data_IF_166206765625
#
_entry.id   IF_166206765625
#
_cell.length_a   1.000
_cell.length_b   1.000
_cell.length_c   1.000
_cell.angle_alpha   90.00
_cell.angle_beta   90.00
_cell.angle_gamma   90.00
#
_symmetry.space_group_name_H-M   'P 1'
#
loop_
_entity.id
_entity.type
_entity.pdbx_description
1 polymer ?
#
# COMPACT_ATOMS: atom_id res chain seq x y z
N UNK A 1 23.67 7.25 19.06
CA UNK A 1 22.02 7.04 19.32
C UNK A 1 21.10 7.39 19.19
N UNK A 2 20.11 6.73 19.03
CA UNK A 2 18.40 8.00 18.45
C UNK A 2 17.47 6.89 19.58
N UNK A 3 16.84 7.95 20.05
CA UNK A 3 16.03 8.04 21.14
C UNK A 3 14.86 8.80 20.94
N UNK A 4 13.95 8.29 21.49
CA UNK A 4 12.25 8.73 21.36
C UNK A 4 11.44 8.05 22.52
N UNK A 5 10.61 9.28 23.25
CA UNK A 5 9.45 8.46 23.62
C UNK A 5 8.55 7.23 23.18
N UNK A 6 8.49 6.26 24.03
CA UNK A 6 7.57 5.07 23.30
C UNK A 6 6.28 5.39 23.28
N UNK A 7 6.11 4.62 21.78
CA UNK A 7 4.31 5.49 21.44
C UNK A 7 3.65 5.32 22.47
N UNK A 8 3.59 4.43 23.17
CA UNK A 8 2.88 4.18 24.06
C UNK A 8 2.85 4.85 25.77
N UNK A 9 4.22 5.94 25.71
CA UNK A 9 4.59 6.41 26.75
C UNK A 9 3.97 8.11 26.33
N UNK A 10 3.27 8.71 27.94
CA UNK A 10 3.19 9.92 27.57
C UNK A 10 3.71 10.42 29.00
N UNK A 11 4.48 11.67 28.85
CA UNK A 11 5.14 12.43 30.11
C UNK A 11 4.27 13.51 30.23
N UNK A 12 3.69 13.85 31.65
CA UNK A 12 3.34 14.69 32.23
C UNK A 12 3.71 15.77 33.50
N UNK A 13 3.72 16.72 33.37
CA UNK A 13 4.28 17.69 34.44
C UNK A 13 3.40 17.64 35.55
N UNK A 14 4.18 17.45 36.57
CA UNK A 14 3.32 17.26 38.13
C UNK A 14 3.22 18.57 38.90
N UNK A 15 4.62 18.86 39.16
CA UNK A 15 4.70 20.22 39.92
C UNK A 15 5.66 21.40 38.97
N UNK A 16 6.55 22.10 39.18
CA UNK A 16 7.28 23.06 38.98
C UNK A 16 8.65 22.46 38.30
N UNK A 17 9.24 21.25 39.18
CA UNK A 17 10.48 20.78 38.45
C UNK A 17 10.27 18.93 38.80
N UNK A 18 9.43 18.57 38.57
CA UNK A 18 8.66 17.26 38.52
C UNK A 18 7.47 16.38 36.98
N UNK A 19 8.04 15.53 36.86
CA UNK A 19 6.96 15.14 36.21
C UNK A 19 6.93 13.46 36.05
N UNK A 20 5.77 12.70 35.83
CA UNK A 20 5.45 11.87 35.46
C UNK A 20 5.48 11.25 34.41
N UNK A 21 6.07 10.05 33.51
CA UNK A 21 5.98 8.83 32.38
C UNK A 21 4.98 7.72 33.00
N UNK A 22 4.13 7.50 32.23
CA UNK A 22 3.02 6.91 32.27
C UNK A 22 3.18 5.46 30.80
N UNK A 23 3.22 4.82 30.80
CA UNK A 23 2.82 3.57 30.19
C UNK A 23 1.57 3.57 30.08
N UNK A 24 0.77 3.62 28.92
CA UNK A 24 -0.81 3.88 28.43
C UNK A 24 -1.41 2.15 28.16
N UNK A 25 -0.36 1.50 28.20
CA UNK A 25 -0.52 0.00 27.87
C UNK A 25 -0.28 -0.61 29.05
N UNK A 26 0.49 -0.65 29.66
CA UNK A 26 0.56 -1.15 31.07
C UNK A 26 0.11 -0.90 32.47
N UNK A 27 0.15 0.80 32.01
CA UNK A 27 -0.50 1.38 33.29
C UNK A 27 0.54 1.83 34.34
N UNK A 28 1.78 0.91 33.86
CA UNK A 28 3.08 1.72 34.87
C UNK A 28 3.44 3.00 34.87
N UNK A 29 3.85 3.30 35.94
CA UNK A 29 4.33 4.86 36.28
C UNK A 29 5.69 4.96 36.88
N UNK A 30 6.17 6.09 36.51
CA UNK A 30 7.83 6.38 36.91
C UNK A 30 8.08 7.68 37.10
N UNK A 31 7.75 7.87 37.99
CA UNK A 31 7.93 9.45 38.51
C UNK A 31 9.50 9.92 38.41
N UNK A 32 9.83 11.29 38.28
CA UNK A 32 11.36 11.60 37.64
C UNK A 32 11.44 12.96 38.80
N UNK A 33 13.00 12.75 39.26
CA UNK A 33 13.51 14.00 39.88
C UNK A 33 13.53 14.99 39.13
N UNK A 34 13.49 16.18 39.42
CA UNK A 34 14.21 17.57 38.35
C UNK A 34 15.34 17.15 37.31
N UNK A 35 15.99 16.81 37.36
CA UNK A 35 17.49 16.63 36.35
C UNK A 35 16.94 15.38 35.54
N UNK A 36 15.92 14.53 35.84
CA UNK A 36 15.25 13.83 35.02
C UNK A 36 14.18 14.27 34.17
N UNK A 37 13.36 15.16 35.10
CA UNK A 37 12.20 16.43 34.52
C UNK A 37 13.34 16.74 33.16
N UNK A 38 14.03 17.35 33.60
CA UNK A 38 15.13 18.58 32.81
C UNK A 38 15.49 17.89 31.39
N UNK A 39 16.02 16.28 31.76
CA UNK A 39 16.21 15.91 30.51
C UNK A 39 14.81 15.37 29.37
N UNK A 40 13.63 15.28 30.05
CA UNK A 40 12.55 14.65 29.33
C UNK A 40 12.18 15.66 28.64
N UNK A 41 12.16 17.04 29.14
CA UNK A 41 11.86 18.05 27.87
C UNK A 41 12.78 18.51 26.92
N UNK A 42 13.81 17.48 26.80
CA UNK A 42 13.82 17.70 25.58
C UNK A 42 14.18 16.38 24.73
N UNK A 43 13.17 15.66 25.25
CA UNK A 43 12.73 14.34 24.22
C UNK A 43 11.52 14.07 24.13
N UNK A 44 11.07 13.94 23.23
CA UNK A 44 9.62 14.04 22.29
C UNK A 44 8.79 12.56 21.78
N UNK A 45 7.93 12.09 21.74
CA UNK A 45 7.71 11.11 20.48
C UNK A 45 8.32 10.99 18.98
N UNK A 46 9.06 11.95 18.84
CA UNK A 46 9.82 12.23 17.71
C UNK A 46 11.35 11.31 17.24
N UNK A 47 11.78 11.17 16.68
CA UNK A 47 13.07 10.35 16.52
C UNK A 47 14.11 11.29 16.61
N UNK A 48 15.15 11.57 17.89
CA UNK A 48 16.28 12.27 17.82
C UNK A 48 17.38 11.94 17.93
N UNK A 49 18.63 12.31 17.60
CA UNK A 49 19.72 12.02 17.89
C UNK A 49 20.54 12.59 19.32
N UNK A 50 20.84 11.64 20.18
CA UNK A 50 21.00 11.71 21.52
C UNK A 50 22.56 12.85 21.87
N UNK A 51 23.44 12.66 20.74
CA UNK A 51 24.61 14.34 20.58
C UNK A 51 23.82 15.24 20.42
N UNK A 52 23.09 15.44 19.46
CA UNK A 52 21.98 16.85 19.65
C UNK A 52 21.56 16.85 20.38
N UNK A 53 20.86 16.59 21.23
CA UNK A 53 20.11 16.20 22.46
C UNK A 53 21.39 17.09 23.56
N UNK A 54 22.24 16.45 23.78
CA UNK A 54 22.91 16.10 24.39
C UNK A 54 23.94 17.69 24.69
N UNK A 55 23.88 18.44 22.86
CA UNK A 55 24.74 19.01 22.95
C UNK A 55 23.57 20.72 22.99
N UNK A 56 21.96 20.24 22.84
CA UNK A 56 21.32 21.32 23.64
C UNK A 56 21.40 21.52 25.16
N UNK A 57 21.09 20.09 25.82
CA UNK A 57 21.19 20.21 27.30
C UNK A 57 22.84 20.67 27.88
N UNK A 58 23.67 20.54 26.95
CA UNK A 58 25.01 21.34 27.18
C UNK A 58 25.26 22.84 27.29
N UNK A 59 24.48 23.00 26.37
CA UNK A 59 23.94 24.96 26.51
C UNK A 59 23.01 25.74 27.56
N UNK A 60 22.67 24.57 28.12
CA UNK A 60 21.98 25.37 29.13
C UNK A 60 22.70 24.92 30.89
N UNK A 61 23.67 23.99 30.85
CA UNK A 61 24.64 23.99 31.93
C UNK A 61 25.88 24.55 31.32
N UNK A 62 26.23 25.27 33.08
CA UNK A 62 27.62 25.98 32.01
C UNK A 62 28.38 25.52 33.08
N UNK A 63 28.05 24.46 34.66
CA UNK A 63 29.13 24.13 35.22
C UNK A 63 29.40 23.24 35.26
N UNK A 64 28.90 22.09 34.52
CA UNK A 64 29.22 20.55 33.88
C UNK A 64 29.61 20.73 32.76
N UNK A 65 30.80 19.32 32.56
CA UNK A 65 31.20 19.32 31.81
C UNK A 65 30.15 18.33 30.74
N UNK A 66 30.30 18.56 29.00
CA UNK A 66 29.19 17.85 28.15
C UNK A 66 29.40 15.83 28.55
N UNK A 67 30.29 15.92 29.31
CA UNK A 67 30.71 14.02 28.99
C UNK A 67 30.25 13.94 30.23
N UNK A 68 30.26 14.39 31.58
CA UNK A 68 29.46 14.27 32.54
C UNK A 68 27.72 13.93 32.28
N UNK A 69 27.07 15.43 31.40
CA UNK A 69 25.66 15.04 30.64
C UNK A 69 25.46 14.33 29.86
N UNK A 70 25.95 13.70 29.42
CA UNK A 70 26.21 12.51 28.11
C UNK A 70 26.30 11.44 28.91
N UNK A 71 26.61 11.05 30.00
CA UNK A 71 26.82 9.96 30.80
C UNK A 71 25.46 9.58 31.23
N UNK A 72 25.22 10.99 32.01
CA UNK A 72 24.46 10.99 32.91
C UNK A 72 23.11 10.88 32.31
N UNK A 73 22.62 11.32 30.82
CA UNK A 73 21.68 11.45 30.22
C UNK A 73 21.28 10.08 29.78
N UNK A 74 22.70 9.43 28.65
CA UNK A 74 22.00 8.21 28.47
C UNK A 74 22.01 6.88 29.84
N UNK A 75 22.71 7.45 30.65
CA UNK A 75 22.45 6.26 32.03
C UNK A 75 20.62 6.51 32.52
N UNK A 76 20.00 7.60 32.46
CA UNK A 76 18.64 7.83 32.65
C UNK A 76 18.13 7.55 31.49
N UNK A 77 18.38 7.39 30.30
CA UNK A 77 16.97 6.62 29.15
C UNK A 77 17.65 5.61 29.25
N UNK A 78 18.74 5.15 29.20
CA UNK A 78 18.68 3.29 29.53
C UNK A 78 17.62 2.32 30.84
N UNK A 79 17.64 3.29 31.75
CA UNK A 79 16.94 2.94 32.82
C UNK A 79 15.35 2.97 32.43
N UNK A 80 14.92 4.58 31.51
CA UNK A 80 13.67 4.50 31.07
C UNK A 80 13.21 3.73 29.92
N UNK A 81 14.28 2.69 29.27
CA UNK A 81 14.51 2.11 27.89
C UNK A 81 13.81 0.73 28.38
N UNK A 82 14.36 -0.01 29.96
CA UNK A 82 13.84 -1.26 30.70
C UNK A 82 12.89 -0.75 31.22
N UNK A 83 11.90 -0.02 31.41
CA UNK A 83 10.44 0.18 31.67
C UNK A 83 9.86 0.36 30.63
N UNK A 84 10.18 0.23 29.35
CA UNK A 84 9.46 0.50 28.35
C UNK A 84 8.41 1.80 28.31
N UNK A 85 9.60 2.92 28.59
CA UNK A 85 9.17 3.94 28.36
C UNK A 85 9.88 4.74 27.55
N UNK A 86 10.87 4.84 26.83
CA UNK A 86 11.67 4.98 26.07
C UNK A 86 12.07 4.29 25.06
N UNK A 87 12.28 4.63 23.96
CA UNK A 87 12.46 3.92 22.89
C UNK A 87 14.20 4.52 22.58
N UNK A 88 15.19 3.14 22.22
CA UNK A 88 16.81 3.42 21.93
C UNK A 88 17.21 2.53 20.76
N UNK A 89 18.15 3.08 19.78
CA UNK A 89 18.78 2.11 19.13
C UNK A 89 20.02 3.18 18.73
N UNK A 90 20.84 2.02 17.63
CA UNK A 90 21.85 2.65 17.39
C UNK A 90 21.71 3.40 15.99
N UNK A 91 20.82 2.21 15.03
CA UNK A 91 20.54 2.66 13.61
C UNK A 91 18.71 3.29 13.88
N UNK A 92 18.31 4.31 13.28
CA UNK A 92 17.56 5.19 13.45
C UNK A 92 16.61 3.99 12.43
N UNK A 93 16.30 3.30 11.49
CA UNK A 93 15.64 2.49 10.59
C UNK A 93 14.69 1.27 11.87
N UNK A 94 15.86 1.23 12.88
CA UNK A 94 14.94 0.15 13.72
C UNK A 94 14.14 0.87 14.95
N UNK A 95 14.08 2.09 14.41
CA UNK A 95 13.14 3.30 15.52
C UNK A 95 12.12 3.64 15.01
N UNK A 96 12.06 3.98 13.38
CA UNK A 96 11.19 4.26 12.93
C UNK A 96 10.01 3.33 12.57
N UNK A 97 8.46 3.97 13.12
CA UNK A 97 7.75 3.13 13.39
C UNK A 97 6.94 3.60 12.06
N UNK A 98 6.38 2.10 11.14
CA UNK A 98 6.11 2.08 9.63
C UNK A 98 4.14 1.81 10.23
N UNK A 99 3.13 2.56 10.41
CA UNK A 99 2.37 2.34 10.59
C UNK A 99 1.18 1.73 9.36
N UNK A 100 1.35 0.12 9.31
CA UNK A 100 0.20 -0.56 8.52
C UNK A 100 -1.06 0.23 8.19
N UNK A 101 -1.51 0.85 7.25
CA UNK A 101 -2.34 1.51 7.04
C UNK A 101 -3.52 0.66 6.15
N UNK A 102 -3.12 0.45 5.09
CA UNK A 102 -3.90 -0.41 3.73
C UNK A 102 -3.21 -1.96 4.10
N UNK A 103 -4.46 -2.67 4.08
CA UNK A 103 -4.18 -4.39 3.89
C UNK A 103 -5.20 -4.34 2.81
N UNK A 104 -4.87 -5.64 2.15
CA UNK A 104 -4.81 -6.40 0.99
C UNK A 104 -5.21 -7.81 1.26
N UNK A 105 -6.44 -8.42 1.33
CA UNK A 105 -6.73 -9.92 1.37
C UNK A 105 -7.24 -10.52 0.55
N UNK A 106 -6.39 -11.68 -0.16
CA UNK A 106 -7.08 -12.70 -1.15
C UNK A 106 -7.57 -13.71 -0.15
N UNK A 107 -9.34 -13.52 0.19
CA UNK A 107 -9.69 -14.72 1.14
C UNK A 107 -10.19 -15.88 0.49
N UNK A 108 -9.84 -15.88 -1.18
CA UNK A 108 -10.24 -17.56 -1.60
C UNK A 108 -9.36 -17.27 -2.99
N UNK A 109 -9.16 -18.32 -3.49
CA UNK A 109 -8.81 -18.94 -4.81
C UNK A 109 -9.78 -18.98 -5.48
N UNK A 110 -11.11 -19.08 -5.08
CA UNK A 110 -11.84 -19.99 -5.99
C UNK A 110 -12.67 -18.82 -6.99
N UNK A 111 -13.05 -18.68 -7.84
CA UNK A 111 -13.21 -17.66 -9.06
C UNK A 111 -14.57 -18.27 -9.58
N UNK A 112 -15.58 -17.89 -10.01
CA UNK A 112 -16.87 -18.32 -11.26
C UNK A 112 -16.57 -18.00 -12.59
N UNK A 113 -15.34 -16.91 -12.54
CA UNK A 113 -14.67 -16.81 -14.05
C UNK A 113 -13.36 -17.19 -14.87
N UNK A 114 -13.22 -17.40 -15.58
CA UNK A 114 -11.89 -18.20 -16.36
C UNK A 114 -10.89 -17.11 -17.39
N UNK A 115 -11.05 -16.03 -16.63
CA UNK A 115 -10.41 -14.69 -17.35
C UNK A 115 -8.40 -14.87 -17.97
N UNK A 116 -8.49 -14.88 -19.50
CA UNK A 116 -7.35 -15.37 -20.18
C UNK A 116 -6.34 -14.16 -19.36
N UNK A 117 -6.27 -13.17 -18.75
CA UNK A 117 -5.19 -12.65 -18.45
C UNK A 117 -4.87 -12.81 -16.89
N UNK A 118 -5.47 -13.23 -16.08
CA UNK A 118 -5.64 -13.85 -14.78
C UNK A 118 -4.33 -14.42 -14.31
N UNK A 119 -3.51 -13.40 -13.41
CA UNK A 119 -2.64 -13.96 -12.44
C UNK A 119 -3.01 -15.23 -11.58
N UNK A 120 -3.91 -15.61 -11.37
CA UNK A 120 -4.53 -16.67 -10.65
C UNK A 120 -4.26 -17.83 -11.84
N UNK A 121 -3.89 -19.08 -12.20
CA UNK A 121 -4.02 -19.92 -13.12
C UNK A 121 -5.64 -20.52 -12.89
N UNK A 122 -6.26 -20.85 -13.76
CA UNK A 122 -7.79 -21.93 -13.62
C UNK A 122 -7.80 -22.71 -13.07
N UNK A 123 -7.26 -23.79 -13.42
CA UNK A 123 -6.49 -25.00 -12.52
C UNK A 123 -6.55 -24.80 -10.96
N UNK A 124 -6.68 -23.45 -10.24
CA UNK A 124 -6.55 -23.35 -9.09
C UNK A 124 -7.97 -22.50 -8.48
N UNK A 125 -8.98 -22.05 -9.83
CA UNK A 125 -10.15 -21.26 -9.39
C UNK A 125 -11.10 -22.05 -9.04
N UNK A 126 -11.18 -23.49 -9.06
CA UNK A 126 -11.96 -24.41 -8.92
C UNK A 126 -12.65 -25.10 -7.42
N UNK A 127 -11.16 -25.00 -6.55
CA UNK A 127 -11.08 -25.70 -5.39
C UNK A 127 -9.88 -25.19 -4.48
N UNK A 128 -9.60 -23.97 -5.12
CA UNK A 128 -8.50 -22.74 -4.51
C UNK A 128 -8.70 -22.84 -3.05
N UNK A 129 -7.71 -22.92 -2.27
CA UNK A 129 -7.25 -22.35 -0.67
C UNK A 129 -8.28 -21.55 -0.68
N UNK A 130 -9.04 -21.40 0.50
CA UNK A 130 -9.83 -20.22 1.63
C UNK A 130 -9.65 -20.34 2.68
N UNK A 131 -9.28 -18.64 3.14
CA UNK A 131 -8.79 -17.98 4.71
C UNK A 131 -9.81 -18.83 5.53
N UNK A 132 -9.13 -19.18 6.37
CA UNK A 132 -10.34 -19.34 7.64
C UNK A 132 -11.28 -18.60 8.42
N UNK A 133 -11.99 -18.37 8.11
CA UNK A 133 -12.52 -16.89 9.62
C UNK A 133 -12.05 -16.72 10.35
N UNK A 134 -11.72 -17.55 10.97
CA UNK A 134 -10.64 -17.67 12.84
C UNK A 134 -9.55 -16.58 12.02
N UNK A 135 -8.87 -17.52 11.19
CA UNK A 135 -7.26 -16.53 10.85
C UNK A 135 -7.37 -15.45 10.48
N UNK A 136 -8.67 -14.85 9.68
CA UNK A 136 -9.06 -13.63 9.33
C UNK A 136 -9.34 -12.77 10.51
N UNK A 137 -9.73 -13.05 11.30
CA UNK A 137 -9.65 -12.33 12.37
C UNK A 137 -9.15 -12.20 13.36
N UNK A 138 -7.68 -13.01 13.39
CA UNK A 138 -6.55 -12.78 13.95
C UNK A 138 -6.01 -11.84 13.08
N UNK A 139 -5.74 -12.05 12.09
CA UNK A 139 -5.13 -11.59 11.19
C UNK A 139 -5.64 -9.82 11.32
N UNK A 140 -6.62 -9.63 11.17
CA UNK A 140 -7.81 -8.56 11.19
C UNK A 140 -7.48 -7.58 12.80
N UNK A 141 -7.29 -8.28 13.91
CA UNK A 141 -6.55 -7.72 15.44
C UNK A 141 -5.32 -7.46 15.13
N UNK A 142 -4.35 -8.18 14.85
CA UNK A 142 -3.19 -7.59 14.75
C UNK A 142 -3.43 -5.97 13.55
N UNK A 143 -3.87 -6.16 12.25
CA UNK A 143 -3.91 -5.32 11.60
C UNK A 143 -4.15 -3.74 12.28
N UNK A 144 -5.39 -3.95 13.12
CA UNK A 144 -6.03 -2.65 13.46
C UNK A 144 -4.52 -2.02 14.63
N UNK A 145 -4.27 -3.52 15.52
CA UNK A 145 -2.78 -2.91 16.28
C UNK A 145 -1.96 -2.25 15.50
N UNK A 146 -1.52 -2.65 14.56
CA UNK A 146 -0.50 -1.79 13.41
C UNK A 146 -0.79 -0.68 13.49
N UNK A 147 -2.29 0.20 13.49
CA UNK A 147 -2.74 1.20 12.71
C UNK A 147 -3.41 1.36 11.81
N UNK A 148 -4.06 0.43 11.36
CA UNK A 148 -4.98 -0.08 10.34
C UNK A 148 -6.02 0.81 9.93
N UNK A 149 -6.17 1.45 8.86
CA UNK A 149 -7.42 2.16 8.32
C UNK A 149 -8.49 1.69 7.17
N UNK A 150 -7.92 0.65 6.29
CA UNK A 150 -9.03 0.04 5.52
C UNK A 150 -8.57 -1.04 4.74
N UNK A 151 -9.06 -1.56 4.43
CA UNK A 151 -8.82 -3.24 4.27
C UNK A 151 -9.63 -3.50 2.77
N UNK A 152 -8.64 -4.39 1.80
CA UNK A 152 -9.53 -4.64 0.58
C UNK A 152 -9.57 -5.73 0.71
N UNK A 153 -10.80 -6.47 0.39
CA UNK A 153 -11.45 -7.78 0.14
C UNK A 153 -11.42 -8.17 -1.20
N UNK A 154 -10.35 -9.64 -1.78
CA UNK A 154 -10.32 -9.94 -2.96
C UNK A 154 -10.05 -11.28 -3.11
N UNK A 155 -9.88 -11.95 -4.49
CA UNK A 155 -9.14 -13.36 -4.19
C UNK A 155 -9.41 -13.72 -6.10
N UNK A 156 -10.05 -15.22 -6.05
CA UNK A 156 -10.48 -15.12 -7.22
C UNK A 156 -11.60 -14.48 -7.52
N UNK A 157 -13.00 -15.00 -6.65
CA UNK A 157 -13.92 -13.99 -6.52
C UNK A 157 -14.44 -13.78 -4.66
N UNK A 158 -14.58 -12.57 -3.75
CA UNK A 158 -14.52 -12.90 -2.72
C UNK A 158 -16.27 -13.54 -2.78
N UNK A 159 -17.11 -12.53 -3.44
CA UNK A 159 -18.30 -13.73 -3.04
C UNK A 159 -18.69 -15.14 -3.21
N UNK A 160 -17.57 -15.72 -3.35
CA UNK A 160 -17.68 -17.38 -3.37
C UNK A 160 -17.05 -17.67 -2.10
N UNK A 161 -16.77 -17.26 -1.24
CA UNK A 161 -16.55 -17.74 0.13
C UNK A 161 -17.68 -17.50 1.13
N UNK A 162 -17.67 -18.56 1.83
CA UNK A 162 -18.75 -18.78 2.26
C UNK A 162 -18.91 -18.40 3.80
N UNK A 163 -17.78 -17.65 4.26
CA UNK A 163 -17.67 -16.45 5.36
C UNK A 163 -18.41 -15.29 4.99
N UNK A 164 -18.06 -14.82 3.61
CA UNK A 164 -17.52 -13.36 3.04
C UNK A 164 -18.88 -12.55 4.24
N UNK A 165 -19.72 -12.68 4.34
CA UNK A 165 -20.61 -11.98 5.35
C UNK A 165 -20.20 -11.68 6.54
N UNK A 166 -19.38 -13.07 7.27
CA UNK A 166 -19.09 -13.03 8.63
C UNK A 166 -17.36 -11.88 8.78
N UNK A 167 -17.05 -11.86 7.52
CA UNK A 167 -15.56 -10.97 7.47
C UNK A 167 -15.77 -9.50 7.32
N UNK A 168 -16.79 -9.58 6.70
CA UNK A 168 -17.53 -8.28 6.35
C UNK A 168 -18.05 -7.73 8.09
N UNK A 169 -19.01 -8.51 8.74
CA UNK A 169 -19.32 -8.25 9.77
C UNK A 169 -17.94 -8.03 10.93
N UNK A 170 -17.24 -8.53 10.53
CA UNK A 170 -16.20 -8.54 11.81
C UNK A 170 -15.13 -7.32 11.33
N UNK A 171 -14.94 -7.03 9.96
CA UNK A 171 -14.08 -5.73 9.77
C UNK A 171 -15.54 -4.31 10.24
N UNK A 172 -16.49 -4.15 9.86
CA UNK A 172 -17.31 -3.44 10.44
C UNK A 172 -17.26 -3.12 11.85
N UNK A 173 -16.89 -4.45 12.77
CA UNK A 173 -16.78 -4.49 14.14
C UNK A 173 -15.17 -3.56 14.62
N UNK A 174 -14.18 -3.36 13.58
CA UNK A 174 -13.54 -3.43 13.73
C UNK A 174 -13.26 -1.36 13.18
N UNK A 175 -13.80 -0.74 12.77
CA UNK A 175 -13.98 0.52 12.02
C UNK A 175 -13.37 0.59 10.76
N UNK A 176 -12.69 -0.87 10.91
CA UNK A 176 -12.47 -0.48 9.12
C UNK A 176 -13.17 -0.24 7.77
N UNK A 177 -12.54 0.85 7.07
CA UNK A 177 -12.78 0.88 5.94
C UNK A 177 -12.88 -0.05 4.85
N UNK A 178 -13.64 -0.50 4.50
CA UNK A 178 -14.08 -1.79 3.91
C UNK A 178 -13.84 -1.27 1.56
N UNK A 179 -12.82 -1.93 1.05
CA UNK A 179 -12.64 -2.15 -0.20
C UNK A 179 -13.20 -3.41 -0.66
N UNK A 180 -13.54 -3.30 -2.02
CA UNK A 180 -14.54 -4.97 -2.73
C UNK A 180 -14.11 -5.02 -4.03
N UNK A 181 -12.97 -6.09 -4.28
CA UNK A 181 -13.06 -6.29 -5.50
C UNK A 181 -13.45 -7.94 -5.89
N UNK A 182 -14.77 -7.43 -6.94
CA UNK A 182 -15.53 -8.63 -7.39
C UNK A 182 -16.10 -8.10 -8.72
N UNK A 183 -16.26 -9.57 -9.22
CA UNK A 183 -16.65 -9.69 -10.52
C UNK A 183 -18.42 -8.81 -11.05
N UNK A 184 -18.33 -8.88 -9.34
CA UNK A 184 -20.18 -8.43 -9.24
C UNK A 184 -21.14 -9.55 -10.02
N UNK A 185 -20.43 -10.31 -10.51
CA UNK A 185 -21.46 -11.75 -11.28
C UNK A 185 -22.45 -12.06 -10.32
N UNK A 186 -21.90 -12.18 -8.92
CA UNK A 186 -22.88 -13.00 -8.18
C UNK A 186 -23.80 -12.04 -6.89
N UNK A 187 -23.42 -10.64 -7.01
CA UNK A 187 -23.61 -9.29 -6.58
C UNK A 187 -25.30 -9.55 -6.88
N UNK A 188 -26.41 -9.28 -5.45
CA UNK A 188 -27.91 -10.03 -5.78
C UNK A 188 -28.20 -8.67 -5.04
N UNK A 189 -29.70 -8.14 -5.15
CA UNK A 189 -30.72 -7.59 -4.11
C UNK A 189 -30.65 -7.72 -2.44
N UNK A 190 -30.33 -8.67 -2.36
CA UNK A 190 -30.11 -8.77 -0.73
C UNK A 190 -28.91 -8.64 -0.23
N UNK A 191 -27.81 -9.10 -1.37
CA UNK A 191 -26.40 -8.76 -0.70
C UNK A 191 -26.14 -7.23 -0.65
N UNK A 192 -26.39 -6.54 -1.79
CA UNK A 192 -26.47 -4.96 -1.98
C UNK A 192 -27.51 -4.51 -0.89
N UNK A 193 -28.34 -4.65 -0.24
CA UNK A 193 -29.18 -4.08 0.51
C UNK A 193 -28.23 -4.22 2.41
N UNK A 194 -28.08 -5.66 2.03
CA UNK A 194 -26.61 -5.74 3.84
C UNK A 194 -25.47 -5.03 3.46
N UNK A 195 -25.47 -4.86 2.44
CA UNK A 195 -23.96 -3.69 1.92
C UNK A 195 -23.87 -2.35 2.82
N UNK A 196 -24.65 -1.64 2.68
CA UNK A 196 -25.74 -0.67 3.63
C UNK A 196 -25.13 -0.46 4.79
N UNK A 197 -25.11 -1.57 5.80
CA UNK A 197 -25.06 -1.51 7.12
C UNK A 197 -23.30 -1.20 7.36
N UNK A 198 -22.37 -1.17 6.56
CA UNK A 198 -21.01 -1.35 6.42
C UNK A 198 -20.45 -0.38 6.07
N UNK A 199 -19.22 0.30 6.42
CA UNK A 199 -18.65 1.41 6.12
C UNK A 199 -17.48 0.97 4.70
N UNK A 200 -18.29 1.19 3.56
CA UNK A 200 -18.23 0.28 2.73
C UNK A 200 -17.19 1.54 1.87
N UNK A 201 -15.64 1.63 1.55
CA UNK A 201 -14.56 2.62 0.85
C UNK A 201 -14.56 2.48 -0.52
N UNK A 202 -15.03 1.42 -1.16
CA UNK A 202 -15.00 1.83 -2.89
C UNK A 202 -15.25 -0.20 -3.13
N UNK A 203 -15.99 0.15 -3.89
CA UNK A 203 -16.36 -1.53 -4.76
C UNK A 203 -15.76 -1.16 -6.23
N UNK A 204 -15.18 -1.99 -6.82
CA UNK A 204 -14.20 -2.12 -7.90
C UNK A 204 -14.64 -3.89 -8.61
N UNK A 205 -14.40 -3.39 -9.93
CA UNK A 205 -15.04 -4.29 -10.69
C UNK A 205 -14.33 -4.19 -12.23
N UNK A 206 -14.27 -5.11 -12.91
CA UNK A 206 -13.50 -5.27 -14.27
C UNK A 206 -14.44 -5.47 -15.64
N UNK A 207 -14.45 -4.39 -15.99
CA UNK A 207 -14.89 -4.21 -17.31
C UNK A 207 -14.02 -3.97 -18.66
N UNK A 208 -13.69 -5.15 -19.41
CA UNK A 208 -12.49 -5.41 -20.53
C UNK A 208 -13.32 -4.74 -21.70
N UNK A 209 -14.77 -4.82 -21.80
CA UNK A 209 -15.52 -4.32 -23.47
C UNK A 209 -16.91 -3.86 -22.91
N UNK A 210 -17.51 -2.66 -23.73
CA UNK A 210 -19.35 -2.74 -23.71
C UNK A 210 -19.57 -3.97 -24.44
N UNK A 211 -18.75 -4.10 -25.10
CA UNK A 211 -19.72 -5.37 -25.80
C UNK A 211 -19.28 -6.87 -25.68
N UNK A 212 -20.43 -7.83 -25.19
CA UNK A 212 -20.67 -8.82 -24.77
C UNK A 212 -19.73 -10.14 -25.36
N UNK A 213 -19.55 -10.14 -26.71
CA UNK A 213 -18.99 -11.09 -26.98
C UNK A 213 -17.12 -10.67 -27.11
N UNK A 214 -16.83 -9.40 -26.88
CA UNK A 214 -15.83 -9.36 -26.18
C UNK A 214 -15.57 -9.60 -25.00
N UNK A 215 -16.09 -8.93 -23.83
CA UNK A 215 -16.25 -8.85 -22.65
C UNK A 215 -16.03 -10.69 -22.12
N UNK A 216 -16.81 -11.40 -22.57
CA UNK A 216 -17.25 -12.71 -22.31
C UNK A 216 -16.10 -13.91 -22.73
N UNK A 217 -15.45 -13.61 -24.27
CA UNK A 217 -14.49 -14.11 -24.60
C UNK A 217 -12.98 -14.02 -24.13
N UNK A 218 -13.06 -12.52 -22.97
CA UNK A 218 -11.94 -12.48 -22.04
C UNK A 218 -12.43 -13.13 -20.71
N UNK A 219 -13.43 -12.98 -20.31
CA UNK A 219 -13.74 -13.94 -18.66
C UNK A 219 -13.84 -15.38 -19.38
N UNK A 220 -14.03 -16.02 -20.52
CA UNK A 220 -14.37 -17.20 -20.33
C UNK A 220 -15.77 -17.72 -19.50
N UNK A 221 -16.80 -16.44 -19.98
CA UNK A 221 -18.15 -16.73 -18.98
C UNK A 221 -19.14 -15.83 -19.73
N UNK A 222 -20.11 -16.41 -20.40
CA UNK A 222 -21.18 -16.37 -21.31
C UNK A 222 -21.80 -15.54 -20.21
N UNK A 223 -22.28 -14.32 -20.71
CA UNK A 223 -23.06 -13.36 -20.11
C UNK A 223 -22.48 -12.60 -18.92
N UNK A 224 -21.51 -12.54 -18.99
CA UNK A 224 -20.67 -11.98 -17.81
C UNK A 224 -20.90 -10.56 -17.53
N UNK A 225 -20.29 -9.80 -18.81
CA UNK A 225 -21.12 -8.38 -19.16
C UNK A 225 -22.53 -8.41 -18.33
N UNK A 226 -23.39 -8.90 -18.76
CA UNK A 226 -24.78 -8.20 -18.64
C UNK A 226 -24.59 -8.55 -17.09
N UNK A 227 -24.37 -9.22 -16.37
CA UNK A 227 -24.64 -9.78 -15.07
C UNK A 227 -23.71 -8.44 -14.30
N UNK A 228 -22.19 -8.34 -14.96
CA UNK A 228 -21.70 -6.96 -14.16
C UNK A 228 -21.94 -6.09 -14.29
N UNK A 229 -22.38 -5.49 -15.33
CA UNK A 229 -23.28 -4.49 -15.72
C UNK A 229 -24.19 -3.61 -15.06
N UNK A 230 -25.38 -5.07 -14.93
CA UNK A 230 -26.45 -5.11 -14.24
C UNK A 230 -26.50 -5.04 -12.59
N UNK A 231 -25.68 -5.52 -11.96
CA UNK A 231 -24.98 -5.56 -10.76
C UNK A 231 -24.36 -3.94 -10.26
N UNK A 232 -23.62 -3.35 -11.01
CA UNK A 232 -23.24 -2.40 -11.21
C UNK A 232 -24.10 -0.75 -11.09
N UNK A 233 -24.80 -1.39 -11.98
CA UNK A 233 -25.98 -0.46 -11.89
C UNK A 233 -27.00 0.19 -10.88
N UNK A 234 -27.10 -1.38 -10.28
CA UNK A 234 -27.85 -1.39 -9.16
C UNK A 234 -27.11 -1.08 -7.83
N UNK A 235 -25.84 -0.94 -7.75
CA UNK A 235 -24.92 -1.06 -6.81
C UNK A 235 -24.85 1.34 -6.80
N UNK A 236 -24.72 1.47 -8.40
CA UNK A 236 -24.76 2.98 -8.27
C UNK A 236 -26.02 3.68 -7.71
N UNK A 237 -26.88 3.32 -8.36
CA UNK A 237 -28.38 3.42 -7.81
C UNK A 237 -28.96 3.58 -6.34
N UNK A 238 -27.86 2.66 -5.84
CA UNK A 238 -27.60 2.60 -4.17
C UNK A 238 -26.86 3.66 -3.64
N UNK A 239 -26.42 4.34 -4.48
CA UNK A 239 -24.86 5.39 -3.47
C UNK A 239 -24.19 4.97 -3.48
N UNK A 240 -23.16 3.71 -4.10
CA UNK A 240 -22.02 3.05 -3.27
C UNK A 240 -21.07 3.82 -4.16
N UNK A 241 -19.62 4.26 -3.74
CA UNK A 241 -18.60 4.68 -4.76
C UNK A 241 -18.14 3.43 -5.11
N UNK A 242 -17.86 3.87 -7.05
CA UNK A 242 -17.98 2.47 -7.52
C UNK A 242 -16.17 2.74 -8.65
N UNK A 243 -15.96 1.93 -8.65
CA UNK A 243 -14.41 1.76 -9.53
C UNK A 243 -14.34 0.50 -10.78
N UNK A 244 -13.95 1.15 -11.80
CA UNK A 244 -14.01 0.31 -12.95
C UNK A 244 -12.58 -0.13 -13.01
N UNK A 245 -12.17 -1.14 -13.23
CA UNK A 245 -10.40 -1.77 -13.31
C UNK A 245 -10.71 -2.56 -14.84
N UNK A 246 -9.79 -1.86 -15.63
CA UNK A 246 -9.23 -2.96 -16.73
C UNK A 246 -7.89 -2.38 -17.40
N UNK A 247 -7.20 -4.01 -17.27
CA UNK A 247 -5.84 -3.60 -18.00
C UNK A 247 -6.17 -4.12 -19.29
N UNK A 248 -5.29 -3.34 -19.82
CA UNK A 248 -5.52 -3.33 -21.08
C UNK A 248 -4.35 -4.06 -22.37
N UNK A 249 -4.66 -5.05 -23.04
CA UNK A 249 -4.18 -5.59 -23.92
C UNK A 249 -4.63 -5.94 -25.21
N UNK A 250 -3.78 -6.64 -25.98
CA UNK A 250 -4.10 -6.60 -27.63
C UNK A 250 -5.66 -6.40 -28.01
N UNK A 251 -6.25 -7.52 -27.12
CA UNK A 251 -7.67 -8.34 -27.45
C UNK A 251 -8.68 -7.21 -27.30
N UNK A 252 -8.60 -6.29 -26.48
CA UNK A 252 -9.38 -4.90 -25.89
C UNK A 252 -9.09 -3.90 -25.75
N UNK A 253 -7.78 -3.99 -26.31
CA UNK A 253 -7.29 -2.07 -26.71
C UNK A 253 -7.82 -0.76 -27.47
N UNK A 254 -9.16 -2.16 -28.71
CA UNK A 254 -10.06 -1.03 -29.54
C UNK A 254 -11.31 -0.73 -28.90
N UNK A 255 -11.34 -1.08 -27.42
CA UNK A 255 -12.44 -0.87 -26.53
C UNK A 255 -12.15 0.05 -25.19
N UNK A 256 -11.22 0.69 -25.41
CA UNK A 256 -10.25 1.47 -24.75
C UNK A 256 -11.62 2.99 -24.63
N UNK A 257 -11.43 3.46 -26.16
CA UNK A 257 -11.73 4.84 -25.88
C UNK A 257 -13.89 4.89 -25.29
N UNK A 258 -14.76 3.96 -25.58
CA UNK A 258 -16.00 3.42 -25.12
C UNK A 258 -16.16 3.33 -23.78
N UNK A 259 -15.12 2.49 -23.44
CA UNK A 259 -15.18 2.91 -21.78
C UNK A 259 -14.56 3.98 -20.93
N UNK A 260 -14.14 4.25 -21.61
CA UNK A 260 -13.32 5.95 -21.09
C UNK A 260 -14.86 6.66 -20.94
N UNK A 261 -15.00 6.77 -22.00
CA UNK A 261 -16.82 7.71 -22.40
C UNK A 261 -17.85 7.17 -21.43
N UNK A 262 -17.57 6.22 -21.71
CA UNK A 262 -19.02 5.20 -20.35
C UNK A 262 -18.57 5.63 -19.02
N UNK A 263 -17.58 5.42 -18.22
CA UNK A 263 -17.12 5.88 -16.99
C UNK A 263 -17.50 7.21 -16.78
N UNK A 264 -17.42 8.42 -17.76
CA UNK A 264 -17.37 9.65 -17.75
C UNK A 264 -18.93 9.49 -17.35
N UNK A 265 -19.34 9.40 -18.06
CA UNK A 265 -20.77 9.46 -18.66
C UNK A 265 -21.18 9.01 -17.34
N UNK A 266 -20.78 8.04 -16.80
CA UNK A 266 -21.74 7.43 -15.21
C UNK A 266 -20.82 8.42 -13.79
N UNK A 267 -19.77 8.94 -14.20
CA UNK A 267 -19.32 9.47 -12.96
C UNK A 267 -18.43 8.37 -12.03
N UNK A 268 -18.27 7.40 -13.09
CA UNK A 268 -17.73 6.30 -12.32
C UNK A 268 -16.15 6.31 -12.51
N UNK A 269 -15.20 5.92 -11.58
CA UNK A 269 -13.54 6.37 -11.40
C UNK A 269 -13.27 5.11 -11.89
N UNK A 270 -12.35 5.15 -13.09
CA UNK A 270 -12.01 4.73 -14.16
C UNK A 270 -10.62 4.32 -13.56
N UNK A 271 -9.83 3.06 -13.88
CA UNK A 271 -8.42 2.74 -13.55
C UNK A 271 -8.12 1.71 -14.71
N UNK A 272 -7.18 2.39 -15.70
CA UNK A 272 -7.05 1.61 -16.75
C UNK A 272 -5.24 1.69 -16.46
N UNK A 273 -4.37 0.89 -17.07
CA UNK A 273 -3.04 0.39 -17.18
C UNK A 273 -3.27 -1.14 -18.17
N UNK A 274 -1.64 -1.08 -19.30
CA UNK A 274 -1.32 -1.80 -19.95
C UNK A 274 -0.60 -2.85 -19.54
N UNK A 275 -0.49 -2.79 -18.33
CA UNK A 275 0.61 -4.24 -17.63
C UNK A 275 -0.04 -5.50 -17.64
N UNK A 276 -0.04 -6.50 -17.82
CA UNK A 276 -0.15 -7.73 -17.66
C UNK A 276 0.98 -8.34 -16.72
N UNK A 277 0.12 -9.11 -15.72
CA UNK A 277 0.94 -9.73 -14.84
C UNK A 277 1.14 -11.25 -15.25
N UNK A 278 2.49 -12.25 -14.87
CA UNK A 278 2.99 -13.29 -15.17
C UNK A 278 1.64 -14.07 -14.26
N UNK A 279 1.51 -15.31 -14.38
CA UNK A 279 0.85 -16.26 -13.49
C UNK A 279 1.78 -16.87 -12.00
N UNK A 280 0.94 -17.01 -11.29
CA UNK A 280 1.61 -17.32 -10.00
C UNK A 280 2.18 -18.59 -10.00
N UNK A 281 2.12 -19.35 -10.89
CA UNK A 281 3.22 -20.76 -11.13
C UNK A 281 4.20 -19.70 -12.04
N UNK A 282 4.44 -19.01 -12.38
CA UNK A 282 5.63 -18.51 -13.29
C UNK A 282 5.08 -18.45 -14.53
N UNK A 283 3.91 -18.69 -15.38
CA UNK A 283 3.85 -19.18 -16.81
C UNK A 283 3.00 -17.52 -17.31
N UNK A 284 4.20 -17.20 -18.81
CA UNK A 284 4.02 -15.88 -19.23
C UNK A 284 3.14 -16.03 -20.77
N UNK A 285 2.83 -16.99 -20.82
CA UNK A 285 2.05 -17.69 -22.30
C UNK A 285 1.63 -16.19 -22.78
N UNK A 286 0.76 -15.92 -22.36
CA UNK A 286 -0.49 -14.84 -22.44
C UNK A 286 -0.01 -13.73 -21.89
N UNK A 287 0.82 -13.52 -21.54
CA UNK A 287 1.34 -12.06 -21.04
C UNK A 287 2.07 -11.68 -22.72
N UNK A 288 2.86 -12.65 -22.79
CA UNK A 288 3.71 -12.20 -23.94
C UNK A 288 3.46 -12.04 -24.81
N UNK A 289 2.50 -13.16 -25.21
CA UNK A 289 1.71 -12.93 -26.96
C UNK A 289 0.51 -11.43 -26.75
N UNK A 290 0.08 -11.03 -25.82
CA UNK A 290 -1.30 -10.25 -25.86
C UNK A 290 -0.99 -9.18 -25.12
N UNK A 291 0.48 -8.39 -24.53
CA UNK A 291 1.11 -7.47 -24.00
C UNK A 291 1.03 -6.31 -25.20
N UNK A 292 0.38 -5.13 -25.07
CA UNK A 292 0.75 -4.34 -26.14
C UNK A 292 1.65 -3.48 -26.79
N UNK A 293 2.36 -3.42 -28.08
CA UNK A 293 3.25 -2.99 -28.36
C UNK A 293 3.56 -1.60 -28.29
N UNK A 294 5.04 -1.01 -28.38
CA UNK A 294 5.07 0.35 -28.81
C UNK A 294 4.03 1.48 -28.80
N UNK A 295 3.18 1.31 -30.11
CA UNK A 295 1.99 2.88 -30.60
C UNK A 295 0.97 2.12 -29.94
N UNK A 296 0.68 0.96 -29.52
CA UNK A 296 -0.27 0.98 -28.52
C UNK A 296 -0.31 1.28 -27.56
N UNK A 297 0.62 1.42 -26.47
CA UNK A 297 1.16 2.05 -25.67
C UNK A 297 0.87 3.51 -25.57
N UNK A 298 1.68 4.05 -26.72
CA UNK A 298 1.82 5.75 -27.08
C UNK A 298 0.30 6.09 -27.11
N UNK A 299 -0.41 5.30 -28.29
CA UNK A 299 -1.64 5.55 -28.23
C UNK A 299 -2.66 5.46 -26.53
N UNK A 300 -2.63 4.99 -25.95
CA UNK A 300 -3.17 4.38 -24.43
C UNK A 300 -2.46 5.67 -24.02
N UNK A 301 -1.88 5.94 -23.80
CA UNK A 301 -1.32 7.23 -22.68
C UNK A 301 -1.94 8.30 -23.49
N UNK A 302 -1.67 8.74 -24.71
CA UNK A 302 -2.78 9.94 -25.53
C UNK A 302 -4.01 10.14 -24.68
N UNK A 303 -5.14 9.02 -24.80
CA UNK A 303 -6.11 8.39 -23.88
C UNK A 303 -6.07 8.89 -22.82
N UNK A 304 -5.69 8.75 -21.85
CA UNK A 304 -5.41 8.74 -20.13
C UNK A 304 -5.02 10.78 -20.01
N UNK A 305 -3.87 10.95 -21.02
CA UNK A 305 -3.94 12.20 -20.66
C UNK A 305 -5.19 13.12 -21.49
N UNK A 306 -5.64 12.90 -22.16
CA UNK A 306 -6.84 13.58 -22.89
C UNK A 306 -7.36 13.74 -21.84
N UNK A 307 -7.94 12.41 -21.08
CA UNK A 307 -9.46 12.21 -20.04
C UNK A 307 -8.70 12.43 -18.91
N UNK A 308 -7.69 13.48 -18.39
CA UNK A 308 -6.95 12.88 -17.02
C UNK A 308 -8.27 13.12 -15.94
N UNK A 309 -9.30 14.39 -16.24
CA UNK A 309 -9.95 14.42 -14.81
C UNK A 309 -10.90 12.90 -14.81
N UNK A 310 -10.55 11.61 -15.51
CA UNK A 310 -11.77 10.53 -15.02
C UNK A 310 -11.13 9.07 -14.52
N UNK A 311 -9.41 9.69 -14.19
CA UNK A 311 -8.82 8.77 -13.54
C UNK A 311 -8.47 8.74 -12.27
N UNK A 312 -8.36 7.91 -11.30
CA UNK A 312 -8.05 8.35 -9.67
C UNK A 312 -6.86 9.29 -9.93
N UNK A 313 -6.59 10.11 -8.67
CA UNK A 313 -5.85 10.28 -8.00
C UNK A 313 -4.29 9.94 -8.23
N UNK A 314 -4.53 9.09 -8.02
CA UNK A 314 -3.21 7.93 -8.11
C UNK A 314 -2.57 7.45 -9.28
N UNK A 315 -3.68 7.48 -10.17
CA UNK A 315 -2.87 7.65 -11.77
C UNK A 315 -2.81 8.94 -12.43
N UNK A 316 -3.10 10.09 -11.90
CA UNK A 316 -2.96 11.24 -12.52
C UNK A 316 -1.94 12.40 -11.36
N UNK A 317 -1.78 11.90 -10.01
CA UNK A 317 -0.56 12.62 -9.50
C UNK A 317 0.66 12.00 -9.93
N UNK A 318 0.50 10.57 -10.41
CA UNK A 318 1.36 10.23 -11.56
C UNK A 318 1.70 10.94 -12.48
N UNK A 319 0.73 11.68 -12.94
CA UNK A 319 1.20 12.41 -14.28
C UNK A 319 1.51 14.14 -14.12
N UNK A 320 1.27 14.62 -12.64
CA UNK A 320 0.73 16.10 -12.79
C UNK A 320 1.49 16.99 -11.34
N UNK A 321 1.83 16.16 -10.42
CA UNK A 321 2.33 16.66 -9.11
C UNK A 321 3.45 17.02 -8.34
N UNK A 322 4.50 16.02 -9.35
CA UNK A 322 5.93 16.34 -8.40
C UNK A 322 6.58 17.53 -8.54
N UNK A 323 6.18 18.20 -9.56
CA UNK A 323 6.95 19.66 -9.61
C UNK A 323 6.58 20.80 -8.26
N UNK A 324 5.94 20.57 -7.60
CA UNK A 324 5.22 21.08 -6.44
C UNK A 324 6.10 20.84 -5.14
N UNK A 325 6.18 19.61 -4.95
CA UNK A 325 7.18 19.14 -3.83
C UNK A 325 8.47 19.07 -4.02
N UNK A 326 9.43 18.61 -5.45
CA UNK A 326 10.80 19.06 -5.63
C UNK A 326 10.96 20.64 -5.67
N UNK A 327 10.22 21.57 -5.76
CA UNK A 327 10.69 22.32 -6.04
C UNK A 327 10.24 23.43 -4.42
N UNK A 328 9.56 22.24 -3.52
CA UNK A 328 9.55 23.32 -2.15
C UNK A 328 10.02 22.93 -1.21
N UNK A 329 10.86 21.52 -0.76
CA UNK A 329 11.96 20.97 -0.47
C UNK A 329 12.46 19.96 -0.86
N UNK A 330 13.52 19.87 -2.09
CA UNK A 330 14.32 18.78 -3.00
C UNK A 330 15.01 18.10 -2.09
N UNK A 331 15.62 18.34 -0.67
CA UNK A 331 16.19 17.26 0.29
C UNK A 331 15.50 16.42 0.75
N UNK A 332 13.86 16.67 1.06
CA UNK A 332 12.99 15.88 1.37
C UNK A 332 12.45 14.89 0.76
N UNK A 333 12.19 15.05 -0.31
CA UNK A 333 11.78 14.28 -1.53
C UNK A 333 12.52 12.82 -1.79
N UNK A 334 13.84 13.87 -1.77
CA UNK A 334 14.65 12.57 -1.98
C UNK A 334 15.02 11.65 -1.21
N UNK A 335 14.54 12.06 0.24
CA UNK A 335 14.93 10.84 1.26
C UNK A 335 13.53 10.08 1.24
N UNK A 336 12.44 10.33 0.53
CA UNK A 336 11.71 10.03 0.89
C UNK A 336 11.33 8.13 -0.03
N UNK A 337 10.87 7.46 0.71
CA UNK A 337 10.32 5.70 0.01
C UNK A 337 9.97 6.24 -1.46
N UNK A 338 10.67 5.02 -2.29
CA UNK A 338 10.41 4.86 -4.20
C UNK A 338 8.61 4.52 -4.07
N UNK A 339 7.98 3.84 -3.41
CA UNK A 339 6.58 3.80 -3.41
C UNK A 339 6.19 3.42 -1.61
N UNK A 340 4.90 3.00 -1.33
CA UNK A 340 4.23 2.94 -0.25
C UNK A 340 4.06 1.65 -0.05
N UNK A 341 4.52 0.37 -1.21
CA UNK A 341 4.75 -0.73 -0.79
C UNK A 341 5.93 -1.17 0.81
N UNK A 342 5.18 -2.01 1.42
CA UNK A 342 6.17 -2.93 2.63
C UNK A 342 6.29 -0.63 3.66
N UNK A 343 5.77 -0.01 3.24
CA UNK A 343 5.80 1.04 4.16
C UNK A 343 4.58 1.60 4.91
N UNK A 344 3.72 1.74 4.60
CA UNK A 344 1.88 1.68 5.47
C UNK A 344 0.99 0.96 4.41
N UNK A 345 1.50 -0.11 3.52
CA UNK A 345 0.79 -1.23 2.98
C UNK A 345 1.46 -3.05 2.87
N UNK A 346 0.70 -3.34 2.70
CA UNK A 346 0.78 -4.93 2.09
C UNK A 346 -0.54 -5.97 1.67
N UNK A 347 0.08 -6.99 1.43
CA UNK A 347 -0.77 -8.09 1.10
C UNK A 347 -0.77 -9.68 1.67
N UNK A 348 -2.03 -10.19 1.60
CA UNK A 348 -2.10 -11.80 2.21
C UNK A 348 -2.84 -12.05 1.46
N UNK A 349 -2.24 -13.61 0.63
CA UNK A 349 -2.57 -14.31 0.14
C UNK A 349 -3.60 -15.23 0.61
N UNK A 350 -4.99 -15.64 0.33
CA UNK A 350 -5.59 -16.97 0.41
C UNK A 350 -5.03 -18.41 1.69
N UNK A 351 -3.62 -18.37 0.98
CA UNK A 351 -2.71 -19.14 1.58
C UNK A 351 -1.75 -18.70 2.61
N UNK A 352 -2.02 -17.62 2.79
CA UNK A 352 -1.10 -17.33 4.09
C UNK A 352 0.05 -16.39 3.76
N UNK A 353 0.63 -16.36 2.33
CA UNK A 353 1.91 -15.47 2.30
C UNK A 353 1.83 -13.89 2.00
N UNK A 354 2.52 -13.50 2.59
CA UNK A 354 2.52 -12.13 2.76
C UNK A 354 3.29 -11.04 1.81
N UNK A 355 3.39 -10.12 1.31
CA UNK A 355 3.64 -9.72 0.10
C UNK A 355 3.85 -7.49 0.67
N UNK A 356 5.15 -6.98 0.05
CA UNK A 356 4.52 -5.67 0.21
C UNK A 356 3.46 -5.06 -0.59
N UNK A 357 3.28 -5.42 -1.65
CA UNK A 357 1.94 -5.53 -2.35
C UNK A 357 1.04 -6.24 -3.35
N UNK A 358 0.19 -5.91 -3.74
CA UNK A 358 -0.49 -7.01 -4.41
C UNK A 358 -0.19 -7.95 -5.61
N UNK A 359 0.75 -7.03 -6.38
CA UNK A 359 1.20 -7.16 -7.80
C UNK A 359 2.53 -8.10 -7.58
N UNK A 360 3.22 -7.71 -6.26
CA UNK A 360 4.52 -8.19 -6.35
C UNK A 360 4.44 -9.66 -5.78
N UNK A 361 4.09 -10.47 -5.97
CA UNK A 361 4.20 -11.80 -5.98
C UNK A 361 5.60 -12.77 -5.59
N UNK A 362 6.92 -12.23 -6.36
CA UNK A 362 7.94 -12.88 -6.39
C UNK A 362 9.13 -12.54 -5.25
N UNK A 363 8.09 -11.47 -4.18
CA UNK A 363 9.20 -10.67 -3.25
C UNK A 363 8.17 -11.14 -1.64
N UNK A 364 8.12 -12.03 -1.38
CA UNK A 364 7.63 -12.50 -0.09
C UNK A 364 8.09 -12.18 0.76
N UNK A 365 7.71 -11.22 2.26
CA UNK A 365 8.02 -10.40 3.52
C UNK A 365 7.92 -11.95 4.64
N UNK A 366 6.99 -12.40 4.23
CA UNK A 366 6.53 -13.17 5.52
C UNK A 366 5.21 -14.71 5.22
N UNK A 367 4.87 -15.43 6.17
CA UNK A 367 4.00 -16.05 6.43
C UNK A 367 2.83 -16.23 7.31
N UNK A 368 1.80 -15.59 8.12
CA UNK A 368 0.63 -15.70 8.82
C UNK A 368 0.40 -17.19 9.35
N UNK A 369 0.74 -18.13 9.13
CA UNK A 369 0.95 -19.61 9.52
C UNK A 369 2.68 -19.52 10.37
N UNK A 370 3.43 -18.87 10.24
CA UNK A 370 4.26 -19.58 10.68
C UNK A 370 4.61 -18.19 12.41
N UNK A 371 4.25 -16.72 11.74
CA UNK A 371 4.30 -15.53 12.37
C UNK A 371 3.36 -15.02 12.72
N UNK A 372 3.39 -14.20 13.14
CA UNK A 372 1.85 -13.20 13.35
C UNK A 372 2.17 -11.97 12.11
N UNK A 373 1.17 -11.22 11.77
CA UNK A 373 1.13 -10.25 10.66
C UNK A 373 2.45 -9.12 11.58
N UNK A 374 2.28 -8.91 13.07
CA UNK A 374 2.65 -7.83 13.85
C UNK A 374 4.35 -8.06 13.53
N UNK A 375 5.23 -9.85 13.84
CA UNK A 375 6.04 -9.83 13.76
C UNK A 375 6.72 -9.80 12.67
N UNK A 376 6.27 -10.03 11.49
CA UNK A 376 6.14 -10.13 9.58
C UNK A 376 6.35 -8.65 9.61
N UNK A 377 5.35 -7.84 10.15
CA UNK A 377 5.77 -6.32 9.94
C UNK A 377 6.73 -5.48 10.73
N UNK A 378 7.14 -5.84 11.64
CA UNK A 378 8.32 -5.13 12.64
C UNK A 378 9.66 -5.70 12.26
N UNK A 379 9.69 -7.05 12.05
CA UNK A 379 11.01 -7.42 11.63
C UNK A 379 11.30 -8.68 10.74
N UNK A 380 10.60 -8.61 9.82
CA UNK A 380 10.96 -9.06 8.40
C UNK A 380 12.19 -8.19 7.95
N UNK A 381 13.21 -9.02 7.55
CA UNK A 381 14.22 -8.69 6.99
C UNK A 381 14.49 -8.61 5.91
N UNK A 382 13.14 -8.54 5.11
CA UNK A 382 12.99 -8.64 3.44
C UNK A 382 12.10 -6.95 3.87
N UNK A 383 11.40 -6.26 4.21
CA UNK A 383 10.36 -5.82 4.46
C UNK A 383 11.97 -3.81 5.32
N UNK A 384 12.71 -4.59 6.29
CA UNK A 384 13.94 -3.94 6.53
C UNK A 384 14.15 -3.42 5.46
N UNK A 385 14.85 -4.14 4.31
CA UNK A 385 15.72 -3.76 3.46
C UNK A 385 15.04 -3.16 2.58
N UNK A 386 13.57 -3.36 1.97
CA UNK A 386 12.81 -2.47 1.25
C UNK A 386 12.68 -1.26 1.62
N UNK A 387 12.67 -0.73 2.99
CA UNK A 387 12.10 0.57 4.03
C UNK A 387 13.71 1.31 3.78
N UNK A 388 14.60 0.70 3.57
CA UNK A 388 15.89 1.83 3.43
C UNK A 388 16.11 2.18 1.92
N UNK A 389 15.16 1.89 1.20
CA UNK A 389 15.36 2.31 -0.30
C UNK A 389 14.83 3.46 -0.13
N UNK A 390 15.65 4.40 -1.00
CA UNK A 390 15.27 5.71 -1.01
C UNK A 390 16.03 6.70 -2.25
N UNK A 391 14.80 7.22 -2.93
CA UNK A 391 15.65 7.37 -4.32
C UNK A 391 16.80 8.32 -4.14
N UNK A 392 17.73 8.73 -3.25
CA UNK A 392 18.60 9.84 -3.47
C UNK A 392 19.64 8.69 -3.32
N UNK A 393 19.71 7.55 -2.24
CA UNK A 393 20.63 6.68 -2.26
C UNK A 393 20.87 6.03 -2.90
N UNK A 394 19.84 5.09 -3.94
CA UNK A 394 19.68 4.13 -4.39
C UNK A 394 19.37 4.40 -6.07
N UNK A 395 18.99 6.01 -6.68
CA UNK A 395 19.03 6.09 -7.81
C UNK A 395 19.32 7.29 -8.44
N UNK A 396 20.90 7.24 -7.92
CA UNK A 396 21.66 8.90 -8.08
C UNK A 396 21.66 9.36 -9.31
N UNK A 397 21.73 7.78 -10.60
CA UNK A 397 21.82 8.30 -12.20
C UNK A 397 20.46 8.81 -12.31
N UNK A 398 19.22 8.79 -11.89
CA UNK A 398 18.04 9.06 -12.42
C UNK A 398 17.65 10.76 -11.68
N UNK A 399 18.73 10.85 -10.71
CA UNK A 399 18.97 12.18 -10.29
C UNK A 399 18.67 13.48 -11.43
N UNK A 400 19.63 13.25 -12.64
CA UNK A 400 19.92 14.27 -13.49
C UNK A 400 19.40 13.64 -14.88
N UNK A 401 18.21 12.92 -14.85
CA UNK A 401 17.61 12.42 -16.15
C UNK A 401 16.33 13.22 -16.41
N UNK A 402 16.45 13.76 -17.24
CA UNK A 402 15.75 14.42 -18.10
C UNK A 402 14.01 14.13 -18.02
N UNK A 403 13.87 12.81 -18.18
CA UNK A 403 12.55 12.30 -17.50
C UNK A 403 11.54 11.88 -16.32
N UNK A 404 12.53 12.49 -15.62
CA UNK A 404 12.36 11.97 -13.79
C UNK A 404 10.93 12.19 -13.57
N UNK A 405 10.85 13.63 -13.82
CA UNK A 405 9.31 13.92 -13.65
C UNK A 405 8.03 12.78 -13.96
N UNK A 406 8.45 12.01 -15.05
CA UNK A 406 7.49 11.63 -15.86
C UNK A 406 7.36 10.02 -15.28
N UNK A 407 8.73 10.27 -14.98
CA UNK A 407 9.36 8.11 -14.90
C UNK A 407 8.63 7.80 -12.73
N UNK A 408 7.97 6.45 -13.15
CA UNK A 408 7.06 6.52 -12.18
C UNK A 408 8.37 4.74 -11.74
N UNK A 409 9.09 5.23 -10.63
CA UNK A 409 10.26 3.67 -10.71
C UNK A 409 9.11 2.76 -10.14
N UNK A 410 8.49 1.66 -10.47
CA UNK A 410 8.19 0.14 -9.84
C UNK A 410 9.23 -0.86 -9.51
N UNK A 411 9.22 -1.17 -8.33
CA UNK A 411 10.36 -1.78 -7.43
C UNK A 411 9.81 -3.51 -7.97
N UNK A 412 8.62 -3.66 -8.21
CA UNK A 412 7.91 -5.20 -8.81
C UNK A 412 8.62 -5.30 -9.76
N UNK A 413 8.25 -4.12 -10.78
CA UNK A 413 8.78 -4.03 -12.10
C UNK A 413 10.55 -4.24 -12.49
N UNK A 414 10.89 -3.19 -11.95
CA UNK A 414 12.84 -3.64 -11.57
C UNK A 414 12.69 -5.30 -11.28
N UNK A 415 12.31 -5.97 -10.45
CA UNK A 415 12.63 -7.41 -10.19
C UNK A 415 12.28 -7.84 -11.60
N UNK A 416 11.05 -7.79 -12.04
CA UNK A 416 10.53 -9.07 -13.01
C UNK A 416 10.92 -8.87 -14.20
N UNK A 417 12.03 -7.81 -14.37
CA UNK A 417 13.04 -7.57 -15.73
C UNK A 417 14.36 -7.82 -15.67
N UNK A 418 14.87 -7.87 -14.64
CA UNK A 418 16.29 -7.43 -14.43
C UNK A 418 16.33 -8.93 -13.60
N UNK A 419 15.99 -10.09 -13.53
CA UNK A 419 16.33 -11.02 -13.06
C UNK A 419 16.48 -11.38 -11.37
N UNK A 420 15.50 -10.72 -11.18
CA UNK A 420 15.75 -10.52 -9.61
C UNK A 420 16.00 -9.24 -8.51
N UNK A 421 16.77 -8.59 -9.79
CA UNK A 421 17.43 -7.00 -9.24
C UNK A 421 16.86 -6.04 -8.94
N UNK A 422 16.47 -5.25 -7.59
CA UNK A 422 14.96 -4.85 -7.47
C UNK A 422 15.20 -3.64 -7.45
N UNK A 423 16.51 -2.70 -7.37
CA UNK A 423 17.30 -1.60 -7.75
C UNK A 423 17.97 -1.28 -9.04
N UNK A 424 17.72 -2.04 -9.62
CA UNK A 424 17.91 -1.83 -11.36
C UNK A 424 17.01 -1.25 -11.64
N UNK A 425 16.96 -0.47 -12.44
CA UNK A 425 15.98 -0.09 -12.88
C UNK A 425 15.51 -0.77 -14.51
N UNK A 426 14.25 -1.09 -14.71
CA UNK A 426 13.78 -1.77 -15.89
C UNK A 426 13.84 -0.69 -17.30
N UNK A 427 13.95 -1.72 -18.51
CA UNK A 427 14.55 -0.55 -19.07
C UNK A 427 12.90 -0.34 -19.96
N UNK A 428 11.94 -1.20 -20.04
CA UNK A 428 10.33 -0.56 -20.18
C UNK A 428 10.12 0.69 -19.09
N UNK A 429 10.22 0.57 -17.94
CA UNK A 429 9.93 1.80 -17.36
C UNK A 429 11.17 3.29 -17.48
N UNK A 430 11.77 2.74 -18.14
CA UNK A 430 12.84 3.96 -18.68
C UNK A 430 12.04 4.61 -20.12
N UNK A 431 11.96 3.45 -20.79
CA UNK A 431 11.08 4.06 -22.26
C UNK A 431 9.45 4.60 -22.19
N UNK A 432 9.11 4.21 -21.30
CA UNK A 432 7.35 4.42 -20.83
C UNK A 432 7.51 6.16 -20.33
N UNK A 433 8.79 6.44 -19.24
CA UNK A 433 8.98 7.91 -18.75
C UNK A 433 9.60 8.90 -20.07
N UNK A 434 10.21 8.25 -21.00
CA UNK A 434 10.66 8.99 -21.98
C UNK A 434 9.46 9.57 -22.90
N UNK A 435 8.72 8.26 -23.46
CA UNK A 435 7.18 8.26 -24.30
C UNK A 435 6.57 9.49 -23.46
N UNK A 436 6.16 9.04 -22.03
CA UNK A 436 5.14 10.00 -21.81
C UNK A 436 5.40 11.40 -21.51
N UNK A 437 7.08 11.77 -21.33
CA UNK A 437 7.23 13.12 -21.41
C UNK A 437 7.18 13.55 -22.87
N UNK A 438 7.40 12.75 -24.04
CA UNK A 438 7.31 13.13 -25.31
C UNK A 438 5.91 13.24 -25.76
N UNK A 439 5.20 12.77 -25.31
CA UNK A 439 3.64 12.71 -25.20
C UNK A 439 2.90 14.10 -24.64
N UNK A 440 3.38 14.25 -23.38
CA UNK A 440 2.98 15.74 -23.03
C UNK A 440 3.59 16.92 -23.29
N UNK A 441 5.14 17.02 -23.54
CA UNK A 441 5.33 18.19 -24.00
C UNK A 441 5.15 18.38 -25.68
N UNK A 442 5.00 17.62 -26.52
CA UNK A 442 3.99 18.06 -27.52
C UNK A 442 2.77 17.78 -27.63
N UNK A 443 1.81 17.87 -26.32
CA UNK A 443 0.47 18.18 -26.28
C UNK A 443 -0.01 19.77 -25.87
N UNK A 444 1.21 20.55 -24.97
CA UNK A 444 1.57 21.60 -24.76
C UNK A 444 1.85 22.50 -25.70
#
# INVERSE_FOLDING_TARGET
>A
MFIKLSDNAIFRKTAEHEGILINMVTREKVTVNETGFFFLSYVDDTLQDSEEIVTKLSQQISDVSTDIIRNDFMEFMTALKMENMVEMDENKDNMTYYPLKHLHIEITMECNERCIHCYLPNKLKSKGDQLSFSDFCKIVDEFVTLGGDDITLSGGEPLKHPDFIKMLDYCNSKNLVINILSNLTLMNDELIAKLRDYNIGTIQTSIYSLKPAIHDSITLKKDSLTKTITALEKLYKNGFTLQIACPVFTENFGETESLIKYAKEKDILLKINGMLLPQIDGNTDFKTKSTLNQNQKQMLLRSLLENKNQYTNEQLSRCSTKSNDLCKNPALYLEQPVCSAGIDNCSISSTGQVYPCTEWTGFKIGDINLNSLKEIWERSEQLKQLRAINKRKNYKKCLSCEALDYCKVCLMLNQAENCGEILQISKNTCNEAFMTKDVLEKTR
#
